data_IF_285199011908
#
_entry.id   IF_285199011908
#
_cell.length_a   1.000
_cell.length_b   1.000
_cell.length_c   1.000
_cell.angle_alpha   90.00
_cell.angle_beta   90.00
_cell.angle_gamma   90.00
#
_symmetry.space_group_name_H-M   'P 1'
#
loop_
_entity.id
_entity.type
_entity.pdbx_description
1 polymer ?
#
# COMPACT_ATOMS: atom_id res chain seq x y z
N UNK A 1 7.61 10.43 5.94
CA UNK A 1 6.11 10.98 6.22
C UNK A 1 5.85 9.54 7.37
N UNK A 2 4.96 9.62 7.16
CA UNK A 2 4.47 8.34 8.74
C UNK A 2 2.71 8.43 8.51
N UNK A 3 2.74 6.81 8.20
CA UNK A 3 1.27 6.75 8.44
C UNK A 3 1.18 5.47 9.55
N UNK A 4 -0.40 5.17 10.01
CA UNK A 4 -1.02 4.09 10.80
C UNK A 4 -1.31 3.15 9.68
N UNK A 5 -0.67 2.49 9.50
CA UNK A 5 -1.12 0.99 8.05
C UNK A 5 -1.58 -0.10 8.84
N UNK A 6 -2.75 -1.06 8.13
CA UNK A 6 -3.18 -2.61 8.25
C UNK A 6 -3.56 -2.57 6.91
N UNK A 7 -3.34 -4.08 6.83
CA UNK A 7 -3.15 -5.05 5.64
C UNK A 7 -4.04 -6.09 5.88
N UNK A 8 -5.21 -6.54 4.79
CA UNK A 8 -5.80 -7.77 5.43
C UNK A 8 -6.20 -8.22 3.73
N UNK A 9 -6.23 -9.78 3.54
CA UNK A 9 -6.58 -10.79 2.41
C UNK A 9 -8.34 -10.71 2.45
N UNK A 10 -8.81 -10.45 1.63
CA UNK A 10 -9.97 -10.62 1.04
C UNK A 10 -10.38 -11.93 0.45
N UNK A 11 -11.58 -12.27 0.66
CA UNK A 11 -12.22 -13.71 -0.39
C UNK A 11 -12.54 -12.74 -1.68
N UNK A 12 -12.79 -11.78 -1.94
CA UNK A 12 -13.42 -10.44 -2.95
C UNK A 12 -13.29 -9.27 -3.04
N UNK A 13 -12.84 -8.20 -3.65
CA UNK A 13 -12.99 -7.33 -3.76
C UNK A 13 -14.36 -6.62 -4.18
N UNK A 14 -15.28 -7.27 -4.94
CA UNK A 14 -16.22 -6.82 -5.30
C UNK A 14 -16.67 -6.48 -4.48
N UNK A 15 -17.49 -6.50 -3.62
CA UNK A 15 -18.86 -6.30 -2.59
C UNK A 15 -18.20 -4.83 -1.92
N UNK A 16 -16.44 -5.12 -1.54
CA UNK A 16 -15.87 -3.82 -0.96
C UNK A 16 -15.77 -2.74 -1.69
N UNK A 17 -15.54 -2.74 -3.19
CA UNK A 17 -15.66 -2.22 -3.94
C UNK A 17 -16.94 -1.33 -4.21
N UNK A 18 -17.81 -2.32 -4.43
CA UNK A 18 -19.21 -1.32 -4.12
C UNK A 18 -19.69 -0.78 -3.10
N UNK A 19 -19.10 -0.96 -1.72
CA UNK A 19 -19.58 -0.30 -0.28
C UNK A 19 -18.73 1.09 -0.44
N UNK A 20 -17.32 0.63 -0.77
CA UNK A 20 -16.37 2.31 -1.10
C UNK A 20 -17.03 2.85 -2.04
N UNK A 21 -17.36 2.69 -3.18
CA UNK A 21 -17.94 3.86 -4.15
C UNK A 21 -18.69 4.21 -3.65
N UNK A 22 -20.16 3.69 -2.77
CA UNK A 22 -21.80 4.10 -2.57
C UNK A 22 -21.31 4.89 -1.45
N UNK A 23 -20.02 4.97 -0.18
CA UNK A 23 -20.43 5.44 0.48
C UNK A 23 -20.08 7.03 0.28
N UNK A 24 -20.82 7.95 1.24
CA UNK A 24 -20.98 9.11 1.11
C UNK A 24 -19.87 9.96 0.96
N UNK A 25 -18.60 8.86 2.80
CA UNK A 25 -17.67 10.26 3.32
C UNK A 25 -16.08 9.81 2.35
N UNK A 26 -16.48 8.58 1.36
CA UNK A 26 -15.08 7.73 0.23
C UNK A 26 -15.30 8.11 -0.76
N UNK A 27 -14.39 8.66 -1.11
CA UNK A 27 -13.87 9.24 -2.55
C UNK A 27 -13.18 8.56 -3.15
N UNK A 28 -13.61 7.96 -4.25
CA UNK A 28 -12.90 7.33 -5.68
C UNK A 28 -11.60 7.79 -5.71
N UNK A 29 -10.20 8.04 -6.22
CA UNK A 29 -9.27 8.50 -6.85
C UNK A 29 -8.91 8.29 -8.06
N UNK A 30 -8.49 6.55 -7.94
CA UNK A 30 -7.41 6.10 -9.40
C UNK A 30 -7.77 4.56 -9.59
N UNK A 31 -7.30 4.45 -10.53
CA UNK A 31 -7.08 2.79 -10.76
C UNK A 31 -5.99 2.55 -11.55
N UNK A 32 -5.32 2.03 -11.22
CA UNK A 32 -3.77 1.55 -12.18
C UNK A 32 -3.29 0.06 -11.87
N UNK A 33 -2.69 -0.12 -12.86
CA UNK A 33 -1.42 -1.12 -13.30
C UNK A 33 -0.32 -0.35 -12.36
N UNK A 34 1.00 -1.25 -11.83
CA UNK A 34 1.57 -1.50 -11.06
C UNK A 34 2.48 -2.52 -11.13
N UNK A 35 3.68 -2.22 -11.11
CA UNK A 35 4.98 -3.59 -10.86
C UNK A 35 5.88 -2.95 -10.01
N UNK A 36 5.82 -3.02 -8.83
CA UNK A 36 6.67 -3.17 -7.17
C UNK A 36 7.93 -3.80 -7.35
N UNK A 37 9.02 -3.23 -7.48
CA UNK A 37 10.11 -4.38 -7.79
C UNK A 37 10.53 -3.55 -6.83
N UNK A 38 11.06 -4.90 -5.71
CA UNK A 38 12.08 -4.77 -4.54
C UNK A 38 13.30 -5.11 -4.33
N UNK A 39 14.31 -4.35 -3.68
CA UNK A 39 16.14 -4.37 -3.87
C UNK A 39 16.04 -4.80 -2.03
N UNK A 40 17.45 -5.70 -2.62
CA UNK A 40 18.09 -5.56 -1.31
C UNK A 40 18.47 -5.00 -0.34
N UNK A 41 18.19 -4.55 0.51
CA UNK A 41 18.77 -3.22 1.14
C UNK A 41 19.20 -4.20 2.75
N UNK A 42 19.98 -3.15 3.51
CA UNK A 42 20.34 -3.50 5.17
C UNK A 42 19.43 -3.56 6.12
N UNK A 43 18.80 -2.66 5.66
CA UNK A 43 17.37 -2.25 6.75
C UNK A 43 16.14 -1.41 5.99
N UNK A 44 15.28 -2.07 6.38
CA UNK A 44 13.45 -1.39 6.11
C UNK A 44 13.22 -1.93 4.45
N UNK A 45 12.91 -1.43 3.55
CA UNK A 45 12.26 -2.53 2.34
C UNK A 45 12.25 -0.53 1.18
N UNK A 46 13.34 -0.88 0.00
CA UNK A 46 13.01 -0.53 -0.76
C UNK A 46 12.58 -0.87 -1.92
N UNK A 47 11.55 -0.31 -3.03
CA UNK A 47 11.07 -0.77 -4.14
C UNK A 47 11.17 0.12 -5.07
N UNK A 48 11.01 -0.01 -6.35
CA UNK A 48 10.74 0.80 -7.74
C UNK A 48 9.27 0.62 -8.23
N UNK A 49 8.38 1.39 -8.22
CA UNK A 49 7.37 1.16 -8.31
C UNK A 49 7.16 1.57 -10.02
N UNK A 50 6.70 1.27 -10.96
CA UNK A 50 6.22 1.29 -12.28
C UNK A 50 4.52 1.49 -11.97
N UNK A 51 3.83 2.53 -12.70
CA UNK A 51 2.77 2.63 -12.47
C UNK A 51 2.30 2.64 -14.40
N UNK A 52 1.48 2.46 -14.70
CA UNK A 52 1.06 2.74 -16.34
C UNK A 52 1.11 4.07 -16.62
N UNK A 53 0.47 5.38 -15.56
CA UNK A 53 1.77 6.38 -15.81
C UNK A 53 2.65 6.84 -15.63
N UNK A 54 2.91 7.68 -16.31
CA UNK A 54 4.66 8.78 -16.34
C UNK A 54 5.15 8.72 -14.64
N UNK A 55 4.20 8.50 -13.95
CA UNK A 55 4.48 8.95 -12.13
C UNK A 55 5.28 7.40 -11.50
N UNK A 56 6.17 7.31 -11.74
CA UNK A 56 7.19 6.11 -11.40
C UNK A 56 7.64 6.61 -9.88
N UNK A 57 7.62 6.09 -9.09
CA UNK A 57 8.29 5.98 -7.82
C UNK A 57 9.09 5.60 -7.16
N UNK A 58 10.27 6.07 -6.40
CA UNK A 58 11.04 4.71 -5.14
C UNK A 58 10.50 5.50 -4.67
N UNK A 59 10.12 4.40 -3.42
CA UNK A 59 9.89 4.36 -2.59
C UNK A 59 10.68 3.63 -1.25
N UNK A 60 11.23 4.28 -0.27
CA UNK A 60 11.89 3.57 1.17
C UNK A 60 10.80 3.18 2.14
N UNK A 61 10.80 2.81 2.59
CA UNK A 61 9.85 2.21 4.33
C UNK A 61 10.38 1.48 5.04
N UNK A 62 10.63 2.21 6.25
CA UNK A 62 10.59 1.15 7.74
C UNK A 62 9.38 0.91 7.89
N UNK A 63 8.68 -0.38 8.39
CA UNK A 63 7.61 -0.81 9.03
C UNK A 63 8.20 -1.85 9.93
N UNK A 64 7.19 -2.72 11.07
CA UNK A 64 7.66 -3.75 11.72
C UNK A 64 6.13 -4.64 11.29
N UNK A 65 6.71 -5.74 11.09
CA UNK A 65 5.74 -7.27 10.36
C UNK A 65 4.21 -6.89 12.02
N UNK A 66 3.48 -6.95 11.90
CA UNK A 66 2.11 -6.85 12.78
C UNK A 66 1.05 -7.53 12.24
N UNK A 67 0.21 -8.04 12.92
CA UNK A 67 -1.68 -7.82 12.28
C UNK A 67 -2.09 -6.97 12.93
N UNK A 68 -1.38 -6.05 13.87
CA UNK A 68 -2.23 -5.27 14.20
C UNK A 68 -2.19 -3.90 13.33
N UNK A 69 -2.86 -2.84 13.41
CA UNK A 69 -2.49 -1.31 13.06
C UNK A 69 -1.16 -1.17 13.67
N UNK A 70 -0.18 -0.55 12.73
CA UNK A 70 1.32 -0.41 12.51
C UNK A 70 1.60 0.72 12.00
N UNK A 71 2.87 1.72 12.58
CA UNK A 71 3.81 2.66 11.92
C UNK A 71 4.29 2.18 10.69
N UNK A 72 4.09 2.85 9.92
CA UNK A 72 5.63 3.18 8.61
C UNK A 72 5.94 4.40 8.50
N UNK A 73 7.08 4.36 8.30
CA UNK A 73 8.07 5.31 8.07
C UNK A 73 7.98 5.52 6.57
N UNK A 74 8.12 6.19 5.44
CA UNK A 74 8.35 5.71 4.74
C UNK A 74 8.58 7.29 3.60
N UNK A 75 8.99 7.22 2.55
CA UNK A 75 10.20 8.40 1.57
C UNK A 75 9.64 7.77 0.07
N UNK A 76 9.48 8.84 -0.33
CA UNK A 76 8.75 8.41 -1.73
C UNK A 76 9.66 9.93 -2.89
N UNK A 77 10.39 9.12 -3.78
CA UNK A 77 11.11 10.18 -5.00
C UNK A 77 10.17 9.45 -5.76
N UNK A 78 9.26 11.15 -6.53
CA UNK A 78 8.71 10.33 -7.89
C UNK A 78 9.96 10.33 -9.14
N UNK A 79 10.16 9.72 -9.95
CA UNK A 79 11.16 9.64 -10.80
C UNK A 79 10.82 9.16 -12.36
N UNK A 80 10.73 10.29 -13.09
CA UNK A 80 10.39 10.41 -14.48
C UNK A 80 10.95 9.73 -15.53
N UNK A 81 12.43 9.62 -15.32
CA UNK A 81 13.53 8.26 -15.69
C UNK A 81 13.98 7.42 -15.23
N UNK A 82 12.65 6.31 -15.46
CA UNK A 82 12.48 4.99 -14.68
C UNK A 82 13.88 4.33 -15.84
N UNK A 83 14.23 3.87 -17.07
CA UNK A 83 15.38 2.98 -17.03
C UNK A 83 16.98 3.28 -16.79
N UNK A 84 17.35 4.62 -16.62
CA UNK A 84 17.95 4.38 -15.96
C UNK A 84 18.31 4.00 -14.54
N UNK A 85 17.85 4.49 -13.66
CA UNK A 85 17.29 4.31 -12.16
C UNK A 85 17.38 2.83 -12.26
N UNK A 86 16.04 2.35 -12.84
CA UNK A 86 15.79 0.55 -12.85
C UNK A 86 17.55 -0.28 -12.69
N UNK A 87 18.03 0.46 -13.82
CA UNK A 87 19.48 -0.19 -14.13
C UNK A 87 20.28 -0.40 -12.80
N UNK A 88 20.59 0.99 -12.65
CA UNK A 88 21.40 1.68 -11.52
C UNK A 88 20.87 0.76 -10.56
N UNK A 89 19.52 0.81 -9.78
CA UNK A 89 19.59 -0.12 -8.52
C UNK A 89 19.94 -1.98 -9.29
N UNK A 90 19.28 -2.32 -9.69
CA UNK A 90 19.59 -3.90 -10.20
C UNK A 90 21.23 -3.91 -10.14
N UNK A 91 21.95 -3.31 -10.64
CA UNK A 91 23.17 -3.03 -10.47
C UNK A 91 23.65 -3.08 -9.18
N UNK A 92 23.30 -2.08 -8.05
CA UNK A 92 23.71 -1.71 -7.18
C UNK A 92 23.18 -2.70 -5.82
N UNK A 93 22.68 -2.68 -6.11
CA UNK A 93 21.28 -3.46 -4.96
C UNK A 93 21.22 -5.11 -5.12
N UNK A 94 20.74 -5.46 -6.49
CA UNK A 94 19.97 -6.75 -6.87
C UNK A 94 18.74 -6.74 -6.44
N UNK A 95 17.71 -7.27 -7.92
CA UNK A 95 16.63 -7.14 -7.64
C UNK A 95 16.07 -8.69 -6.56
N UNK A 96 15.21 -8.37 -5.19
CA UNK A 96 14.41 -8.90 -4.83
C UNK A 96 13.45 -9.92 -5.00
N UNK A 97 12.70 -8.88 -5.68
CA UNK A 97 11.13 -9.52 -6.36
C UNK A 97 10.58 -8.56 -6.82
N UNK A 98 9.53 -9.13 -7.67
CA UNK A 98 8.98 -8.69 -8.69
C UNK A 98 7.06 -8.72 -8.71
N UNK A 99 6.50 -7.58 -8.40
CA UNK A 99 5.20 -7.83 -7.57
C UNK A 99 4.20 -7.55 -9.03
N UNK A 100 3.38 -7.86 -9.40
CA UNK A 100 2.81 -7.08 -10.40
C UNK A 100 1.18 -7.40 -9.80
N UNK A 101 0.54 -5.74 -10.00
CA UNK A 101 -1.15 -5.77 -9.26
C UNK A 101 -1.48 -4.23 -9.84
N UNK A 102 -2.86 -4.60 -10.00
CA UNK A 102 -3.88 -4.06 -9.98
C UNK A 102 -4.23 -2.94 -8.59
N UNK A 103 -4.33 -2.27 -8.65
CA UNK A 103 -4.43 -1.06 -7.14
C UNK A 103 -5.69 0.02 -7.79
N UNK A 104 -6.47 0.33 -7.23
CA UNK A 104 -7.69 1.09 -7.06
C UNK A 104 -7.81 2.00 -5.71
N UNK A 105 -7.32 3.05 -5.75
CA UNK A 105 -7.32 4.06 -4.48
C UNK A 105 -8.37 4.70 -4.51
N UNK A 106 -9.02 4.63 -3.22
CA UNK A 106 -9.71 5.41 -2.58
C UNK A 106 -9.55 6.10 -1.55
N UNK A 107 -10.24 7.73 -1.13
CA UNK A 107 -9.61 8.21 -0.02
C UNK A 107 -11.12 9.06 1.06
N UNK A 108 -10.76 8.62 2.36
CA UNK A 108 -11.69 8.81 3.44
C UNK A 108 -10.86 9.59 4.80
N UNK A 109 -10.90 10.98 4.48
CA UNK A 109 -10.27 12.03 5.54
C UNK A 109 -9.01 11.75 4.98
N UNK A 110 -8.17 11.14 5.83
CA UNK A 110 -6.75 11.44 6.13
C UNK A 110 -6.40 9.54 5.72
N UNK A 111 -7.22 8.94 5.18
CA UNK A 111 -7.04 7.44 4.97
C UNK A 111 -7.10 6.91 3.50
N UNK A 112 -6.01 6.47 2.75
CA UNK A 112 -5.51 5.92 2.10
C UNK A 112 -6.20 4.66 1.70
N UNK A 113 -7.29 4.06 1.22
CA UNK A 113 -7.90 3.00 1.41
C UNK A 113 -7.20 2.30 0.03
N UNK A 114 -6.24 1.32 -0.19
CA UNK A 114 -5.77 0.34 -1.36
C UNK A 114 -6.89 -0.56 -1.66
N UNK A 115 -7.13 -0.63 -3.19
CA UNK A 115 -8.15 -2.28 -2.99
C UNK A 115 -7.05 -3.06 -4.35
N UNK A 116 -6.13 -3.74 -3.87
CA UNK A 116 -5.24 -4.30 -4.72
C UNK A 116 -5.43 -5.71 -4.79
N UNK A 117 -5.47 -5.99 -6.06
CA UNK A 117 -5.49 -6.94 -6.82
C UNK A 117 -3.95 -7.83 -7.18
N UNK A 118 -3.34 -8.96 -6.95
CA UNK A 118 -1.89 -9.14 -6.90
C UNK A 118 -1.79 -10.45 -7.65
N UNK A 119 -0.93 -10.42 -8.78
CA UNK A 119 -1.05 -11.54 -9.15
C UNK A 119 0.14 -13.02 -8.57
N UNK A 120 -1.01 -13.75 -8.49
CA UNK A 120 -0.15 -15.08 -7.78
C UNK A 120 -0.37 -14.94 -5.52
N UNK A 121 -1.03 -13.76 -5.49
CA UNK A 121 -1.04 -13.79 -4.20
C UNK A 121 -2.68 -13.60 -3.93
N UNK A 122 -3.67 -12.96 -4.80
CA UNK A 122 -4.85 -12.60 -4.61
C UNK A 122 -5.44 -11.51 -4.11
N UNK A 123 -6.37 -11.05 -3.51
CA UNK A 123 -7.10 -9.41 -3.42
C UNK A 123 -6.79 -9.24 -1.77
N UNK A 124 -6.44 -8.13 -1.63
CA UNK A 124 -6.04 -7.58 -0.39
C UNK A 124 -6.96 -6.21 -0.55
N UNK A 125 -6.99 -5.60 0.90
CA UNK A 125 -7.37 -4.39 0.98
C UNK A 125 -6.31 -3.96 2.22
N UNK A 126 -5.54 -2.71 1.90
CA UNK A 126 -5.01 -1.97 2.62
C UNK A 126 -5.28 -0.18 3.48
N UNK A 127 -5.49 0.12 4.32
CA UNK A 127 -5.65 1.19 4.67
C UNK A 127 -4.26 1.71 5.45
N UNK A 128 -4.17 2.80 5.42
CA UNK A 128 -3.08 3.79 5.51
C UNK A 128 -3.19 5.37 5.35
N UNK A 129 -3.50 5.47 7.14
CA UNK A 129 -3.73 6.41 7.90
C UNK A 129 -2.72 7.64 7.98
N UNK A 130 -2.58 8.55 7.71
CA UNK A 130 -1.08 9.67 7.24
C UNK A 130 -1.54 10.50 8.43
N UNK A 131 0.12 10.73 9.04
CA UNK A 131 0.36 11.53 10.02
C UNK A 131 0.85 12.77 9.54
N UNK A 132 0.12 13.61 9.63
CA UNK A 132 0.99 14.79 9.15
C UNK A 132 0.53 16.36 10.33
N UNK A 133 0.47 17.30 9.80
CA UNK A 133 0.51 18.66 10.42
C UNK A 133 -0.68 18.89 10.99
N UNK A 134 -1.63 18.50 9.79
CA UNK A 134 -3.41 18.50 10.41
C UNK A 134 -3.69 16.88 10.94
N UNK A 135 -3.20 16.42 10.87
CA UNK A 135 -3.43 14.92 11.78
C UNK A 135 -2.69 14.61 12.41
N UNK A 136 -2.95 14.64 13.79
CA UNK A 136 -1.64 13.78 14.66
C UNK A 136 -1.97 12.10 14.44
N UNK A 137 -1.04 11.46 15.65
CA UNK A 137 -0.76 10.17 15.74
C UNK A 137 -2.45 9.69 16.25
N UNK A 138 -2.64 10.27 17.59
CA UNK A 138 -4.02 9.93 18.17
C UNK A 138 -5.24 10.08 17.05
N UNK A 139 -5.17 11.28 16.24
CA UNK A 139 -6.62 11.82 15.29
C UNK A 139 -6.54 10.82 14.33
N UNK A 140 -5.49 10.15 13.71
CA UNK A 140 -5.06 9.26 12.38
C UNK A 140 -5.11 7.88 13.21
N UNK A 141 -5.18 7.53 14.29
CA UNK A 141 -5.25 6.28 15.01
C UNK A 141 -7.26 6.23 15.33
N UNK A 142 -7.42 7.30 15.62
CA UNK A 142 -8.93 7.63 15.88
C UNK A 142 -9.64 7.21 14.56
N UNK A 143 -9.27 7.82 13.51
CA UNK A 143 -9.90 7.98 11.92
C UNK A 143 -9.76 6.68 11.39
N UNK A 144 -8.85 5.91 12.32
CA UNK A 144 -8.31 4.46 11.21
C UNK A 144 -9.85 3.19 12.04
N UNK A 145 -9.64 3.36 12.95
CA UNK A 145 -10.68 2.67 14.24
C UNK A 145 -12.07 2.90 13.85
N UNK A 146 -12.35 3.99 13.74
CA UNK A 146 -13.59 4.37 12.64
C UNK A 146 -13.99 3.63 11.84
N UNK A 147 -13.24 4.17 10.79
CA UNK A 147 -13.25 3.71 8.90
C UNK A 147 -13.08 2.13 9.11
N UNK A 148 -12.39 0.93 10.51
CA UNK A 148 -12.47 0.01 10.25
C UNK A 148 -13.87 -0.76 10.69
N UNK A 149 -14.07 0.27 11.74
CA UNK A 149 -15.45 -0.07 12.36
C UNK A 149 -16.99 -0.14 11.37
N UNK A 150 -16.42 0.61 10.17
CA UNK A 150 -17.69 0.25 8.63
C UNK A 150 -17.46 -0.69 7.98
N UNK A 151 -16.12 -1.17 8.24
CA UNK A 151 -15.57 -2.48 7.30
C UNK A 151 -15.94 -3.86 8.64
N UNK A 152 -16.99 -4.20 9.41
CA UNK A 152 -16.53 -4.69 10.18
C UNK A 152 -17.70 -6.05 9.76
N UNK A 153 -18.38 -6.05 8.72
CA UNK A 153 -19.15 -6.72 7.98
C UNK A 153 -18.30 -7.91 6.80
N UNK A 154 -17.62 -7.04 6.65
CA UNK A 154 -16.63 -7.83 5.27
C UNK A 154 -15.37 -8.86 5.79
N UNK A 155 -15.12 -9.72 5.69
CA UNK A 155 -14.16 -10.92 5.91
C UNK A 155 -12.62 -10.64 5.75
N UNK A 156 -12.37 -9.68 6.60
CA UNK A 156 -10.56 -9.24 6.45
C UNK A 156 -10.02 -10.50 7.87
N UNK A 157 -9.03 -11.29 6.55
CA UNK A 157 -7.63 -11.63 7.29
C UNK A 157 -6.41 -10.87 7.53
N UNK A 158 -5.77 -10.40 8.48
CA UNK A 158 -4.56 -9.88 8.77
C UNK A 158 -3.22 -10.00 8.19
N UNK A 159 -2.41 -9.50 7.43
CA UNK A 159 -1.62 -10.08 6.68
C UNK A 159 -0.66 -8.65 7.33
N UNK A 160 0.66 -9.46 8.05
CA UNK A 160 1.90 -8.55 8.67
C UNK A 160 2.81 -8.63 7.45
N UNK A 161 2.93 -8.96 6.57
CA UNK A 161 4.19 -9.24 5.64
C UNK A 161 4.17 -8.39 4.12
N UNK A 162 5.12 -7.95 3.47
CA UNK A 162 4.92 -7.06 2.30
C UNK A 162 4.16 -8.44 0.95
N UNK A 163 4.28 -7.56 -0.06
CA UNK A 163 3.73 -8.88 -1.28
C UNK A 163 4.90 -9.27 -1.91
N UNK A 164 6.24 -9.05 -1.69
CA UNK A 164 7.31 -9.50 -1.74
C UNK A 164 7.23 -11.13 -1.07
N UNK A 165 7.35 -10.50 0.41
CA UNK A 165 7.47 -11.44 1.09
C UNK A 165 6.33 -12.99 0.88
N UNK A 166 5.00 -12.59 0.63
CA UNK A 166 4.08 -13.31 0.40
C UNK A 166 3.77 -14.39 -1.02
N UNK A 167 4.93 -13.88 -1.74
CA UNK A 167 4.89 -14.84 -3.36
C UNK A 167 6.47 -15.20 -3.36
N UNK A 168 7.89 -14.87 -2.20
CA UNK A 168 8.68 -15.23 -1.93
C UNK A 168 8.01 -16.99 -1.05
N UNK A 169 7.32 -17.43 -1.56
CA UNK A 169 7.19 -19.24 -0.93
C UNK A 169 7.44 -20.24 -1.56
#
# INVERSE_FOLDING_TARGET
MKNIEIKYQVPSLQDIYSFASGHPDIRYEWKKEQTDIYYKVPEGQLKLRLQSDSDHELIFYRRQSSLKPRESEYYIYSCPDMTKLKHLLDKAFGSLAQVHKTRTLFMFRNIRIHLDVVEGAGEFIEFESVVDHLTDEEAAQKNLNELLGQFHSFSLKPVPVSYAQLLDK
#
